data_IF_345097610187
#
_entry.id   IF_345097610187
#
_cell.length_a   1.000
_cell.length_b   1.000
_cell.length_c   1.000
_cell.angle_alpha   90.00
_cell.angle_beta   90.00
_cell.angle_gamma   90.00
#
_symmetry.space_group_name_H-M   'P 1'
#
loop_
_entity.id
_entity.type
_entity.pdbx_description
1 polymer ?
#
# COMPACT_ATOMS: atom_id res chain seq x y z
N UNK A 1 18.29 3.87 15.98
CA UNK A 1 18.43 3.07 17.22
C UNK A 1 18.12 4.21 18.07
N UNK A 2 18.89 4.76 17.84
CA UNK A 2 19.45 5.63 19.63
C UNK A 2 17.80 6.56 19.76
N UNK A 3 17.62 7.39 18.56
CA UNK A 3 16.57 8.04 18.84
C UNK A 3 15.10 7.02 19.28
N UNK A 4 14.37 6.39 18.38
CA UNK A 4 14.01 5.56 19.17
C UNK A 4 14.02 5.10 20.58
N UNK A 5 14.96 4.59 21.13
CA UNK A 5 15.23 4.28 22.55
C UNK A 5 14.69 5.62 23.63
N UNK A 6 15.10 6.98 22.99
CA UNK A 6 15.16 8.52 23.17
C UNK A 6 13.87 9.19 23.22
N UNK A 7 12.89 7.91 22.02
CA UNK A 7 11.18 8.72 22.31
C UNK A 7 10.25 7.86 23.22
N UNK A 8 10.79 6.82 23.13
CA UNK A 8 10.03 5.69 23.78
C UNK A 8 10.61 6.00 25.76
N UNK A 9 11.86 6.36 25.87
CA UNK A 9 11.64 6.91 27.40
C UNK A 9 11.53 8.18 27.54
N UNK A 10 11.33 9.14 27.01
CA UNK A 10 10.54 10.59 26.77
C UNK A 10 8.63 10.07 26.98
N UNK A 11 8.26 8.74 26.32
CA UNK A 11 6.68 8.72 26.40
C UNK A 11 6.84 8.09 27.97
N UNK A 12 7.54 6.98 28.32
CA UNK A 12 7.60 6.38 29.63
C UNK A 12 7.41 7.46 30.57
N UNK A 13 8.85 8.31 30.45
CA UNK A 13 8.92 9.34 31.94
C UNK A 13 7.62 10.52 32.16
N UNK A 14 7.12 10.77 30.75
CA UNK A 14 5.91 11.74 30.98
C UNK A 14 4.53 10.71 31.18
N UNK A 15 4.52 9.44 31.67
CA UNK A 15 3.45 8.48 31.87
C UNK A 15 2.51 8.35 31.03
N UNK A 16 2.91 8.48 29.71
CA UNK A 16 1.68 8.61 28.55
C UNK A 16 1.70 7.17 28.32
N UNK A 17 0.26 7.00 28.83
CA UNK A 17 -0.15 5.39 28.38
C UNK A 17 -0.03 4.80 27.50
N UNK A 18 0.45 2.67 26.99
CA UNK A 18 0.61 2.24 25.95
C UNK A 18 -0.17 1.10 25.80
N UNK A 19 -1.22 1.24 24.95
CA UNK A 19 -2.07 -0.25 24.66
C UNK A 19 -1.18 -1.19 23.98
N UNK A 20 -0.55 -1.67 24.57
CA UNK A 20 0.16 -2.87 23.62
C UNK A 20 -1.00 -3.96 22.90
N UNK A 21 -0.87 -4.81 22.07
CA UNK A 21 -2.01 -6.04 21.60
C UNK A 21 -3.24 -5.50 21.69
N UNK A 22 -3.48 -3.78 21.23
CA UNK A 22 -5.14 -3.61 21.26
C UNK A 22 -5.45 -2.86 20.30
N UNK A 23 -6.84 -2.66 20.13
CA UNK A 23 -7.54 -1.92 18.76
C UNK A 23 -8.01 -0.86 19.05
N UNK A 24 -8.19 -0.14 18.61
CA UNK A 24 -9.77 1.00 18.67
C UNK A 24 -11.26 -0.44 17.70
N UNK A 25 -11.80 -0.95 18.85
CA UNK A 25 -13.28 -1.12 18.79
C UNK A 25 -14.77 -0.75 18.39
N UNK A 26 -14.27 0.80 18.69
CA UNK A 26 -15.21 2.18 18.50
C UNK A 26 -14.82 3.56 19.09
N UNK A 27 -15.17 4.43 17.93
CA UNK A 27 -14.97 5.68 18.47
C UNK A 27 -16.27 6.65 18.01
N UNK A 28 -16.65 7.26 18.69
CA UNK A 28 -17.88 8.26 18.88
C UNK A 28 -18.12 9.19 19.30
N UNK A 29 -18.23 10.23 18.18
CA UNK A 29 -17.90 12.08 19.00
C UNK A 29 -19.08 12.59 19.41
N UNK A 30 -18.88 13.20 20.08
CA UNK A 30 -19.95 13.95 21.23
C UNK A 30 -19.15 15.36 20.67
N UNK A 31 -19.99 16.50 21.04
CA UNK A 31 -20.04 17.90 21.10
C UNK A 31 -18.30 18.40 20.55
N UNK A 32 -17.43 18.21 21.97
CA UNK A 32 -16.10 18.77 21.98
C UNK A 32 -15.27 16.99 22.20
N UNK A 33 -15.71 15.90 22.23
CA UNK A 33 -14.71 15.17 22.63
C UNK A 33 -14.94 14.16 21.85
N UNK A 34 -14.28 13.14 22.03
CA UNK A 34 -14.55 11.65 21.09
C UNK A 34 -14.25 10.29 22.53
N UNK A 35 -15.11 9.96 22.71
CA UNK A 35 -15.17 8.30 23.31
C UNK A 35 -14.82 7.48 22.50
N UNK A 36 -13.41 6.54 23.00
CA UNK A 36 -12.72 5.96 22.21
C UNK A 36 -12.94 4.61 23.28
N UNK A 37 -13.05 2.90 22.46
CA UNK A 37 -13.36 1.86 23.03
C UNK A 37 -12.08 1.11 22.19
N UNK A 38 -11.27 0.97 23.75
CA UNK A 38 -9.92 0.14 23.11
C UNK A 38 -9.87 -1.33 23.54
N UNK A 39 -9.90 -2.18 21.89
CA UNK A 39 -9.85 -3.28 23.26
C UNK A 39 -8.65 -4.02 23.16
N UNK A 40 -8.48 -4.92 24.06
CA UNK A 40 -7.43 -5.37 24.29
C UNK A 40 -7.29 -6.97 23.12
N UNK A 41 -6.49 -7.26 21.99
CA UNK A 41 -7.05 -8.27 20.92
C UNK A 41 -6.72 -10.21 21.87
N UNK A 42 -5.81 -9.95 22.67
CA UNK A 42 -5.74 -11.10 23.03
C UNK A 42 -6.90 -11.53 24.05
N UNK A 43 -6.90 -10.97 25.00
CA UNK A 43 -8.23 -11.00 26.15
C UNK A 43 -9.79 -10.30 25.92
N UNK A 44 -9.59 -10.17 24.70
CA UNK A 44 -11.24 -8.85 24.68
C UNK A 44 -11.50 -8.32 25.46
N UNK A 45 -10.83 -7.53 26.62
CA UNK A 45 -10.78 -6.97 27.42
C UNK A 45 -10.65 -5.22 26.85
N UNK A 46 -11.84 -4.42 27.05
CA UNK A 46 -12.12 -3.27 27.29
C UNK A 46 -12.36 -1.93 27.93
N UNK A 47 -11.79 -0.91 27.23
CA UNK A 47 -11.25 0.16 28.42
C UNK A 47 -11.77 1.43 27.21
N UNK A 48 -12.50 2.68 28.12
CA UNK A 48 -12.59 3.50 26.92
C UNK A 48 -12.11 4.70 27.77
N UNK A 49 -11.45 5.28 26.64
CA UNK A 49 -11.08 6.90 26.77
C UNK A 49 -11.58 8.31 26.40
N UNK A 50 -11.85 9.17 26.81
CA UNK A 50 -12.39 10.39 26.44
C UNK A 50 -11.00 11.29 25.49
N UNK A 51 -11.13 11.86 24.56
CA UNK A 51 -10.25 12.62 23.95
C UNK A 51 -10.55 13.82 22.97
N UNK A 52 -10.05 15.01 23.09
CA UNK A 52 -10.40 16.30 22.53
C UNK A 52 -9.84 15.48 20.63
N UNK A 53 -9.00 14.70 20.58
CA UNK A 53 -8.35 14.49 19.04
C UNK A 53 -7.96 12.75 18.97
N UNK A 54 -7.93 12.60 17.86
CA UNK A 54 -7.85 10.60 17.42
C UNK A 54 -7.29 11.24 16.26
N UNK A 55 -5.90 10.31 16.49
CA UNK A 55 -5.21 10.24 15.34
C UNK A 55 -5.58 8.70 15.20
N UNK A 56 -5.15 8.42 13.62
CA UNK A 56 -5.53 7.17 13.28
C UNK A 56 -4.90 6.30 11.97
N UNK A 57 -3.38 5.71 11.99
CA UNK A 57 -2.75 4.73 10.71
C UNK A 57 -2.31 3.85 11.23
N UNK A 58 -2.76 3.53 9.96
CA UNK A 58 -2.55 1.28 10.14
C UNK A 58 -1.26 1.12 9.06
N UNK A 59 -0.64 1.98 8.55
CA UNK A 59 0.85 1.99 8.21
C UNK A 59 1.22 2.59 6.78
N UNK A 60 1.77 2.25 6.20
CA UNK A 60 2.21 2.57 4.93
C UNK A 60 1.99 1.72 3.71
N UNK A 61 1.55 1.91 2.83
CA UNK A 61 1.30 1.08 1.33
C UNK A 61 2.06 2.27 0.33
N UNK A 62 2.86 0.79 -0.91
CA UNK A 62 3.62 1.46 -1.48
C UNK A 62 2.83 1.85 -2.75
N UNK A 63 3.53 2.67 -3.64
CA UNK A 63 2.48 3.63 -4.70
C UNK A 63 3.34 2.88 -5.32
N UNK A 64 2.53 1.76 -6.48
CA UNK A 64 3.04 1.19 -7.48
C UNK A 64 1.97 1.55 -8.74
N UNK A 65 1.46 2.10 -8.82
CA UNK A 65 0.55 2.57 -10.03
C UNK A 65 1.11 2.63 -11.41
N UNK A 66 2.35 3.44 -11.42
CA UNK A 66 3.08 3.44 -12.61
C UNK A 66 3.67 2.01 -13.28
N UNK A 67 4.61 1.18 -12.00
CA UNK A 67 4.84 0.15 -12.51
C UNK A 67 3.66 -1.02 -12.60
N UNK A 68 2.90 -0.99 -12.17
CA UNK A 68 1.96 -1.57 -12.59
C UNK A 68 0.99 -1.27 -14.08
N UNK A 69 1.30 0.14 -14.52
CA UNK A 69 0.32 0.33 -15.84
C UNK A 69 1.48 0.29 -16.70
N UNK A 70 2.93 0.58 -16.53
CA UNK A 70 3.67 -0.51 -17.19
C UNK A 70 3.86 -1.69 -17.75
N UNK A 71 3.21 -2.52 -16.99
CA UNK A 71 2.93 -4.09 -17.19
C UNK A 71 3.94 -5.15 -16.34
N UNK A 72 4.88 -3.74 -15.49
CA UNK A 72 5.99 -4.73 -14.86
C UNK A 72 5.35 -5.82 -13.48
N UNK A 73 6.04 -6.80 -13.42
CA UNK A 73 5.45 -8.17 -12.31
C UNK A 73 5.63 -7.46 -11.41
N UNK A 74 4.59 -8.00 -9.95
CA UNK A 74 4.04 -7.45 -8.96
C UNK A 74 4.18 -8.82 -7.71
N UNK A 75 4.58 -8.97 -6.65
CA UNK A 75 4.38 -9.97 -5.92
C UNK A 75 3.74 -9.23 -4.59
N UNK A 76 2.97 -9.55 -3.88
CA UNK A 76 2.62 -9.45 -2.21
C UNK A 76 3.46 -9.35 -1.30
N UNK A 77 4.31 -8.96 -0.53
CA UNK A 77 4.86 -9.13 0.73
C UNK A 77 4.46 -7.71 1.75
N UNK A 78 3.68 -8.12 2.71
CA UNK A 78 3.07 -7.73 3.88
C UNK A 78 3.90 -7.37 4.19
N UNK A 79 5.29 -7.50 4.75
CA UNK A 79 6.36 -6.74 5.49
C UNK A 79 6.79 -5.53 4.97
N UNK A 80 6.84 -5.67 3.25
CA UNK A 80 7.33 -4.52 2.64
C UNK A 80 5.61 -3.33 2.44
N UNK A 81 5.30 -3.85 2.66
CA UNK A 81 3.60 -3.05 2.73
C UNK A 81 2.77 -3.33 1.88
N UNK A 82 2.81 -4.22 1.26
CA UNK A 82 2.03 -4.74 0.27
C UNK A 82 2.28 -5.21 -1.22
N UNK A 83 1.91 -4.88 -2.06
CA UNK A 83 2.15 -4.91 -3.72
C UNK A 83 3.24 -4.38 -3.65
N UNK A 84 4.27 -4.94 -4.36
CA UNK A 84 5.44 -4.14 -4.93
C UNK A 84 5.77 -4.49 -5.80
N UNK A 85 6.44 -4.17 -6.72
CA UNK A 85 7.51 -4.51 -8.08
C UNK A 85 8.68 -5.58 -7.85
N UNK A 86 8.33 -7.15 -8.62
CA UNK A 86 9.31 -7.77 -8.66
C UNK A 86 10.65 -7.17 -9.21
N UNK A 87 11.97 -7.15 -8.35
CA UNK A 87 13.28 -6.62 -8.90
C UNK A 87 13.99 -7.50 -8.05
N UNK A 88 14.92 -7.74 -9.07
CA UNK A 88 16.24 -8.07 -8.47
C UNK A 88 16.88 -7.31 -7.38
N UNK A 89 18.45 -7.63 -6.68
CA UNK A 89 18.96 -7.42 -6.35
C UNK A 89 19.82 -5.87 -6.26
N UNK A 90 19.50 -5.63 -7.66
CA UNK A 90 19.93 -4.58 -8.01
C UNK A 90 18.59 -3.18 -9.04
N UNK A 91 18.17 -3.66 -7.94
CA UNK A 91 16.66 -3.07 -8.56
C UNK A 91 15.72 -2.87 -9.94
N UNK A 92 16.36 -4.05 -10.55
CA UNK A 92 15.82 -3.88 -12.27
C UNK A 92 14.56 -4.97 -11.97
N UNK A 93 14.06 -4.10 -12.54
CA UNK A 93 12.55 -4.95 -12.37
C UNK A 93 12.44 -6.22 -13.78
N UNK A 94 10.81 -6.80 -13.83
CA UNK A 94 11.01 -7.70 -14.92
C UNK A 94 10.70 -6.82 -16.43
N UNK A 95 10.43 -5.76 -16.42
CA UNK A 95 10.91 -4.94 -17.61
C UNK A 95 12.49 -4.19 -18.31
N UNK A 96 13.15 -4.61 -19.03
CA UNK A 96 14.65 -3.86 -19.32
C UNK A 96 14.60 -2.19 -19.56
N UNK A 97 15.05 -1.96 -18.79
CA UNK A 97 15.34 -0.25 -18.74
C UNK A 97 14.62 0.27 -17.72
N UNK A 98 13.96 -0.49 -17.19
CA UNK A 98 12.90 -0.31 -15.75
C UNK A 98 13.44 -0.36 -14.51
N UNK A 99 13.86 0.64 -13.75
CA UNK A 99 14.49 0.32 -12.44
C UNK A 99 13.45 0.79 -11.53
N UNK A 100 12.95 -0.17 -10.27
CA UNK A 100 12.12 0.85 -8.88
C UNK A 100 12.77 0.71 -7.76
N UNK A 101 13.13 2.14 -7.47
CA UNK A 101 13.70 2.44 -5.68
C UNK A 101 12.48 3.15 -5.09
N UNK A 102 13.00 3.46 -3.97
CA UNK A 102 12.32 3.82 -2.97
C UNK A 102 11.28 2.86 -2.24
N UNK A 103 10.19 3.54 -1.86
CA UNK A 103 9.25 2.92 -1.12
C UNK A 103 8.38 2.40 -2.45
N UNK A 104 8.37 2.39 -3.66
CA UNK A 104 7.74 1.24 -4.55
C UNK A 104 8.49 0.42 -5.01
N UNK A 105 9.76 -0.36 -4.05
CA UNK A 105 10.96 -0.88 -4.23
C UNK A 105 10.55 -1.98 -2.59
N UNK A 106 9.48 -1.37 -2.47
CA UNK A 106 9.10 -2.18 -0.72
C UNK A 106 9.51 -0.74 0.51
N UNK A 107 8.83 -0.37 1.22
CA UNK A 107 8.66 0.19 2.47
C UNK A 107 10.09 0.14 3.23
N UNK A 108 11.25 0.80 3.34
CA UNK A 108 12.30 0.41 4.07
C UNK A 108 12.92 1.66 5.00
N UNK A 109 12.04 2.98 4.92
CA UNK A 109 12.23 4.27 5.32
C UNK A 109 13.28 4.88 4.44
N UNK A 110 13.37 6.10 4.41
CA UNK A 110 14.01 7.30 3.75
C UNK A 110 15.34 6.87 3.47
N UNK A 111 16.43 6.63 4.30
CA UNK A 111 17.91 6.19 4.23
C UNK A 111 17.92 4.60 3.16
N UNK A 112 17.14 4.12 3.42
CA UNK A 112 16.84 2.90 2.65
C UNK A 112 17.00 3.09 1.40
N UNK A 113 15.80 4.23 1.08
CA UNK A 113 15.35 4.69 -0.10
C UNK A 113 16.45 5.31 -1.28
N UNK A 114 17.32 6.05 -0.64
CA UNK A 114 18.66 6.98 -0.93
C UNK A 114 19.55 5.77 -1.01
N UNK A 115 20.02 4.62 -0.59
CA UNK A 115 20.76 3.86 -1.14
C UNK A 115 20.34 2.76 -1.96
N UNK A 116 18.98 2.56 -2.01
CA UNK A 116 18.30 1.80 -3.45
C UNK A 116 18.30 2.93 -4.75
N UNK A 117 17.88 3.88 -4.06
CA UNK A 117 18.34 5.04 -5.92
C UNK A 117 19.58 4.90 -5.88
N UNK A 118 21.05 5.44 -5.03
CA UNK A 118 22.25 4.91 -5.58
C UNK A 118 22.38 3.06 -6.30
N UNK A 119 21.90 2.35 -5.82
CA UNK A 119 22.70 1.02 -6.33
C UNK A 119 21.68 1.15 -7.65
N UNK A 120 20.58 1.39 -7.49
CA UNK A 120 19.44 1.82 -8.98
C UNK A 120 20.61 2.29 -10.14
N UNK A 121 20.95 3.41 -9.65
CA UNK A 121 22.06 3.95 -10.62
C UNK A 121 23.40 3.58 -11.05
N UNK A 122 23.95 2.94 -9.78
CA UNK A 122 25.30 2.16 -10.53
C UNK A 122 24.73 0.67 -11.17
N UNK A 123 23.48 0.30 -11.43
CA UNK A 123 23.17 -0.65 -12.16
C UNK A 123 22.80 0.14 -13.54
N UNK A 124 22.36 0.67 -13.44
CA UNK A 124 22.05 1.33 -15.27
C UNK A 124 23.35 2.14 -15.68
N UNK A 125 24.26 2.33 -14.94
CA UNK A 125 25.35 2.39 -15.38
C UNK A 125 26.60 1.93 -15.63
N UNK A 126 26.43 0.27 -15.48
CA UNK A 126 26.89 -0.76 -15.53
C UNK A 126 26.40 -1.64 -16.69
N UNK A 127 25.11 -1.27 -16.75
CA UNK A 127 24.28 -2.30 -18.03
C UNK A 127 24.19 -1.12 -19.31
N UNK A 128 24.42 -0.15 -19.06
CA UNK A 128 24.83 0.81 -20.42
C UNK A 128 26.43 0.92 -20.38
N UNK A 129 27.09 -0.05 -19.93
CA UNK A 129 28.94 -0.18 -19.99
C UNK A 129 29.65 0.55 -19.46
N UNK A 130 28.73 2.01 -19.12
CA UNK A 130 29.70 3.53 -18.80
C UNK A 130 30.55 2.86 -17.36
N UNK A 131 30.28 2.17 -16.57
CA UNK A 131 31.70 1.81 -15.62
C UNK A 131 31.69 0.31 -16.11
N UNK A 132 33.07 -0.26 -15.41
CA UNK A 132 33.56 -1.69 -15.44
C UNK A 132 33.12 -2.44 -14.37
N UNK A 133 32.80 -3.25 -14.32
CA UNK A 133 32.08 -4.68 -13.40
C UNK A 133 33.07 -4.45 -12.02
N UNK A 134 34.17 -4.37 -12.15
CA UNK A 134 35.35 -4.49 -11.10
C UNK A 134 34.79 -2.73 -10.24
N UNK A 135 34.31 -1.95 -10.65
CA UNK A 135 34.16 -0.68 -10.29
C UNK A 135 32.24 -0.66 -9.75
N UNK A 136 31.63 -1.73 -10.65
CA UNK A 136 30.10 -1.87 -10.17
C UNK A 136 30.25 -2.21 -8.37
N UNK A 137 31.19 -3.51 -8.33
CA UNK A 137 31.12 -4.41 -7.38
C UNK A 137 31.24 -3.75 -6.47
N UNK A 138 32.39 -3.11 -6.59
CA UNK A 138 33.40 -2.50 -5.22
C UNK A 138 31.95 -1.30 -4.98
N UNK A 139 31.77 -0.62 -5.38
CA UNK A 139 30.76 0.67 -5.49
C UNK A 139 29.31 0.33 -4.72
N UNK A 140 28.70 -0.92 -4.95
CA UNK A 140 27.51 -1.18 -4.47
C UNK A 140 28.05 -2.18 -3.12
N UNK A 141 28.92 -2.84 -3.47
CA UNK A 141 29.15 -4.00 -1.54
C UNK A 141 29.08 -3.03 -0.24
N UNK A 142 29.64 -1.35 -0.48
CA UNK A 142 29.68 -0.72 0.65
C UNK A 142 28.06 -0.24 0.96
N UNK A 143 27.36 0.25 -0.41
CA UNK A 143 25.70 0.64 -0.16
C UNK A 143 25.22 -0.57 0.22
N UNK A 144 25.30 -1.96 0.03
CA UNK A 144 24.55 -3.08 0.09
C UNK A 144 25.26 -3.18 1.94
N UNK A 145 26.31 -3.15 2.32
CA UNK A 145 26.46 -3.54 3.78
C UNK A 145 25.52 -2.41 4.46
N UNK A 146 25.28 -0.98 4.27
CA UNK A 146 25.04 -0.05 4.99
C UNK A 146 23.15 -0.15 4.91
N UNK A 147 22.44 -0.36 3.80
CA UNK A 147 21.43 -0.91 3.56
C UNK A 147 20.69 -2.12 4.26
N UNK A 148 21.26 -3.24 4.55
CA UNK A 148 21.49 -4.17 5.40
C UNK A 148 20.14 -3.50 6.25
N UNK A 149 21.15 -3.28 6.97
CA UNK A 149 21.27 -2.45 8.38
C UNK A 149 19.78 -2.15 8.28
N UNK A 150 19.38 -1.05 8.07
CA UNK A 150 18.26 -0.03 7.33
C UNK A 150 16.65 -1.28 7.04
N UNK A 151 17.03 -2.02 6.39
CA UNK A 151 16.36 -3.05 5.45
C UNK A 151 15.95 -4.20 7.11
N UNK A 152 17.20 -4.56 7.86
CA UNK A 152 16.93 -5.32 9.03
C UNK A 152 15.75 -4.25 9.90
N UNK A 153 15.87 -3.33 10.29
CA UNK A 153 14.92 -2.27 10.69
C UNK A 153 13.63 -2.25 10.50
N UNK A 154 13.65 -2.08 9.35
CA UNK A 154 11.97 -1.90 8.55
C UNK A 154 11.72 -3.26 8.46
N UNK A 155 11.75 -4.59 8.75
CA UNK A 155 11.48 -5.34 8.97
C UNK A 155 10.66 -5.74 10.33
N UNK A 156 11.89 -5.66 10.87
CA UNK A 156 11.29 -5.74 12.74
C UNK A 156 9.86 -4.17 12.93
N UNK A 157 10.10 -3.50 12.15
CA UNK A 157 9.57 -2.12 12.64
C UNK A 157 7.94 -2.86 11.62
N UNK A 158 7.69 -3.50 10.54
CA UNK A 158 6.72 -4.04 10.03
C UNK A 158 6.12 -5.17 10.80
N UNK A 159 6.96 -6.14 11.43
CA UNK A 159 6.09 -6.87 12.07
C UNK A 159 5.27 -6.30 13.41
N UNK A 160 5.70 -5.12 14.12
CA UNK A 160 5.30 -4.45 15.11
C UNK A 160 3.62 -4.18 14.54
N UNK A 161 4.22 -3.07 13.52
CA UNK A 161 3.04 -3.03 12.62
C UNK A 161 1.98 -3.62 11.64
N UNK A 162 2.25 -4.95 11.66
CA UNK A 162 1.25 -5.81 10.93
C UNK A 162 0.34 -5.89 11.56
N UNK A 163 -1.07 -5.69 10.68
CA UNK A 163 -2.61 -6.16 11.15
C UNK A 163 -2.99 -7.01 11.51
N UNK A 164 -3.00 -7.06 12.67
CA UNK A 164 -3.58 -8.55 13.22
C UNK A 164 -4.74 -9.09 12.89
N UNK A 165 -4.98 -10.49 12.36
CA UNK A 165 -6.28 -11.46 11.72
C UNK A 165 -7.50 -10.93 12.47
N UNK A 166 -7.54 -10.61 13.26
CA UNK A 166 -8.60 -10.86 14.51
C UNK A 166 -9.15 -9.01 14.00
N UNK A 167 -8.89 -8.21 13.48
CA UNK A 167 -8.94 -7.05 13.18
C UNK A 167 -10.23 -6.99 11.87
N UNK A 168 -9.86 -8.10 11.08
CA UNK A 168 -10.49 -8.49 9.92
C UNK A 168 -11.82 -9.53 10.43
N UNK A 169 -11.43 -10.57 11.33
CA UNK A 169 -12.21 -11.46 11.69
C UNK A 169 -13.71 -10.45 12.79
N UNK A 170 -13.42 -9.67 13.44
CA UNK A 170 -14.31 -8.55 14.21
C UNK A 170 -14.77 -7.48 13.35
N UNK A 171 -14.47 -7.62 11.85
CA UNK A 171 -15.01 -6.46 11.26
C UNK A 171 -16.52 -6.36 11.07
N UNK A 172 -17.49 -5.79 11.20
CA UNK A 172 -19.15 -5.79 11.20
C UNK A 172 -18.79 -5.58 9.47
N UNK A 173 -20.37 -5.97 9.12
CA UNK A 173 -20.95 -6.34 7.75
C UNK A 173 -21.43 -4.78 7.23
N UNK A 174 -21.61 -4.01 8.21
CA UNK A 174 -21.65 -2.26 8.12
C UNK A 174 -20.81 -1.49 7.75
N UNK A 175 -19.78 -2.45 8.07
CA UNK A 175 -17.77 -1.64 8.00
C UNK A 175 -17.99 -0.98 6.53
N UNK A 176 -17.82 -0.05 6.64
CA UNK A 176 -17.42 0.25 5.34
C UNK A 176 -16.12 0.29 4.77
N UNK A 177 -15.80 -0.26 3.35
CA UNK A 177 -14.63 -1.17 3.30
C UNK A 177 -14.00 0.63 1.88
N UNK A 178 -15.04 0.62 0.90
CA UNK A 178 -14.61 1.65 0.03
C UNK A 178 -15.56 2.94 0.71
N UNK A 179 -14.92 4.14 0.95
CA UNK A 179 -14.99 5.20 1.47
C UNK A 179 -15.99 6.23 0.05
N UNK A 180 -15.40 5.89 -1.12
CA UNK A 180 -15.95 6.57 -2.23
C UNK A 180 -17.18 6.43 -2.46
N UNK A 181 -17.05 5.34 -2.32
CA UNK A 181 -18.53 4.64 -3.48
C UNK A 181 -19.50 3.92 -1.99
N UNK A 182 -18.70 4.00 -0.93
CA UNK A 182 -20.01 3.67 0.27
C UNK A 182 -20.09 2.27 0.05
N UNK A 183 -18.94 1.15 -0.11
CA UNK A 183 -19.15 -0.19 -0.30
C UNK A 183 -18.86 -0.89 1.02
N UNK A 184 -19.77 -1.32 1.46
CA UNK A 184 -19.61 -2.40 2.60
C UNK A 184 -18.76 -3.80 3.07
N UNK A 185 -18.40 -4.33 3.89
CA UNK A 185 -18.34 -5.30 4.28
C UNK A 185 -19.48 -6.51 3.01
N UNK A 186 -20.42 -6.29 3.94
CA UNK A 186 -21.63 -6.93 3.37
C UNK A 186 -22.03 -7.02 1.41
N UNK A 187 -21.37 -5.69 0.87
CA UNK A 187 -21.41 -5.42 -0.54
C UNK A 187 -20.65 -6.83 -1.12
N UNK A 188 -19.20 -6.42 -0.59
CA UNK A 188 -17.65 -7.66 -1.16
C UNK A 188 -18.45 -8.94 -0.82
N UNK A 189 -19.00 -9.36 0.46
CA UNK A 189 -19.33 -10.72 0.38
C UNK A 189 -20.88 -11.41 -0.57
N UNK A 190 -21.40 -10.03 -0.56
CA UNK A 190 -22.67 -10.58 -1.62
C UNK A 190 -22.28 -10.85 -3.14
N UNK A 191 -21.16 -9.98 -3.19
CA UNK A 191 -20.52 -10.50 -5.15
C UNK A 191 -19.89 -11.57 -4.90
N UNK A 192 -19.05 -11.87 -3.83
CA UNK A 192 -18.59 -13.13 -3.30
C UNK A 192 -19.34 -13.82 -3.65
N UNK A 193 -20.43 -14.24 -2.94
CA UNK A 193 -21.32 -15.50 -3.46
C UNK A 193 -22.13 -15.64 -4.93
N UNK A 194 -22.25 -14.31 -5.31
CA UNK A 194 -22.51 -14.29 -6.61
C UNK A 194 -21.30 -14.78 -7.62
N UNK A 195 -19.97 -15.08 -7.34
CA UNK A 195 -18.90 -15.51 -8.27
C UNK A 195 -18.28 -15.11 -8.41
N UNK A 196 -18.18 -13.42 -7.83
CA UNK A 196 -16.73 -12.38 -7.64
C UNK A 196 -15.63 -13.71 -6.91
N UNK A 197 -14.35 -13.40 -7.82
CA UNK A 197 -12.97 -14.20 -7.00
C UNK A 197 -11.78 -13.07 -7.29
N UNK A 198 -12.07 -11.74 -7.48
CA UNK A 198 -10.86 -11.01 -7.95
C UNK A 198 -11.10 -9.63 -7.74
N UNK A 199 -10.35 -8.99 -6.96
CA UNK A 199 -10.55 -7.21 -7.33
C UNK A 199 -11.57 -6.78 -8.51
N UNK A 200 -10.84 -7.33 -9.58
CA UNK A 200 -11.52 -6.48 -10.36
C UNK A 200 -12.89 -7.09 -11.23
N UNK A 201 -13.24 -8.08 -10.83
CA UNK A 201 -14.93 -8.69 -10.72
C UNK A 201 -15.70 -8.24 -9.59
N UNK A 202 -15.14 -7.98 -8.41
CA UNK A 202 -15.44 -7.11 -7.48
C UNK A 202 -15.92 -5.96 -7.41
N UNK A 203 -14.97 -4.87 -8.16
CA UNK A 203 -15.29 -3.54 -8.80
C UNK A 203 -16.58 -3.53 -9.83
N UNK A 204 -16.43 -4.20 -10.98
CA UNK A 204 -17.81 -4.32 -11.97
C UNK A 204 -18.87 -4.58 -11.24
N UNK A 205 -19.03 -5.64 -10.02
CA UNK A 205 -20.09 -5.68 -9.44
C UNK A 205 -20.96 -4.72 -8.69
N UNK A 206 -19.70 -4.64 -7.68
CA UNK A 206 -20.19 -3.23 -6.61
C UNK A 206 -19.50 -1.52 -6.67
N UNK A 207 -18.81 -1.65 -7.66
CA UNK A 207 -18.18 -0.09 -7.72
C UNK A 207 -17.28 0.02 -7.20
N UNK A 208 -16.50 -0.75 -6.69
CA UNK A 208 -15.42 -0.90 -5.20
C UNK A 208 -14.54 -0.43 -6.21
N UNK A 209 -13.73 0.51 -5.76
CA UNK A 209 -12.40 0.96 -6.19
C UNK A 209 -12.42 1.68 -7.42
N UNK A 210 -14.02 2.20 -8.16
CA UNK A 210 -13.66 3.16 -8.95
C UNK A 210 -14.27 4.71 -8.33
N UNK A 211 -14.16 5.28 -7.67
CA UNK A 211 -14.10 6.42 -6.71
C UNK A 211 -12.84 7.34 -7.50
N UNK A 212 -12.97 8.78 -6.59
CA UNK A 212 -11.93 9.57 -6.93
C UNK A 212 -10.42 9.05 -6.42
N UNK A 213 -10.40 7.91 -5.65
CA UNK A 213 -8.88 7.39 -5.05
C UNK A 213 -8.60 6.81 -6.26
N UNK A 214 -9.87 5.87 -6.67
CA UNK A 214 -9.19 4.43 -7.60
C UNK A 214 -8.60 3.04 -6.85
N UNK A 215 -9.43 3.04 -5.87
CA UNK A 215 -8.77 1.71 -5.34
C UNK A 215 -7.37 2.01 -4.24
N UNK A 216 -6.51 3.04 -4.60
CA UNK A 216 -5.58 3.41 -3.41
C UNK A 216 -5.73 3.33 -2.02
N UNK A 217 -7.01 3.54 -1.05
CA UNK A 217 -7.30 3.70 -0.15
C UNK A 217 -7.75 2.32 0.31
N UNK A 218 -8.84 1.46 -0.22
CA UNK A 218 -9.73 0.56 0.34
C UNK A 218 -9.24 -1.24 -0.66
N UNK A 219 -8.19 -1.06 -1.40
CA UNK A 219 -7.57 -2.43 -2.44
C UNK A 219 -7.53 -3.21 -1.44
N UNK A 220 -6.12 -3.20 -0.77
CA UNK A 220 -5.66 -3.28 -0.04
C UNK A 220 -5.93 -4.16 1.54
N UNK A 221 -7.58 -3.49 2.07
CA UNK A 221 -8.58 -3.88 3.34
C UNK A 221 -9.53 -4.85 2.11
N UNK A 222 -9.60 -4.37 1.05
CA UNK A 222 -10.74 -5.34 0.64
C UNK A 222 -10.02 -6.75 0.11
N UNK A 223 -8.87 -6.45 -0.23
CA UNK A 223 -7.87 -8.14 -1.05
C UNK A 223 -7.65 -9.12 0.00
N UNK A 224 -7.81 -8.53 1.63
CA UNK A 224 -7.12 -9.40 2.53
C UNK A 224 -8.77 -10.05 2.83
N UNK A 225 -9.76 -9.43 2.94
CA UNK A 225 -10.95 -9.58 3.18
C UNK A 225 -11.50 -10.93 2.24
N UNK A 226 -11.44 -10.91 0.53
CA UNK A 226 -11.76 -11.22 0.11
C UNK A 226 -10.65 -12.56 -0.23
N UNK A 227 -9.27 -12.38 0.69
CA UNK A 227 -8.58 -13.71 0.54
C UNK A 227 -8.61 -14.35 1.69
N UNK A 228 -9.06 -13.88 2.92
CA UNK A 228 -9.38 -15.07 4.25
C UNK A 228 -11.25 -15.43 3.64
N UNK A 229 -12.29 -14.83 2.90
CA UNK A 229 -13.20 -15.44 2.90
C UNK A 229 -13.31 -16.61 1.54
N UNK A 230 -12.36 -16.34 0.76
CA UNK A 230 -12.07 -17.35 -0.25
C UNK A 230 -11.17 -18.49 0.10
N UNK A 231 -10.52 -18.32 1.47
CA UNK A 231 -9.50 -19.22 1.46
C UNK A 231 -8.36 -18.99 0.46
N UNK A 232 -7.85 -18.38 0.28
CA UNK A 232 -7.04 -18.02 -0.90
C UNK A 232 -5.51 -17.13 -0.47
N UNK A 233 -4.60 -17.15 -0.87
CA UNK A 233 -3.33 -15.74 -1.06
C UNK A 233 -3.71 -14.85 -0.90
N UNK A 234 -3.56 -13.44 -0.75
CA UNK A 234 -3.69 -12.06 -1.24
C UNK A 234 -3.19 -11.98 -2.21
N UNK A 235 -1.72 -12.54 -3.08
CA UNK A 235 -1.83 -12.46 -3.66
C UNK A 235 -2.08 -12.95 -5.05
N UNK A 236 -2.99 -14.48 -4.90
CA UNK A 236 -3.92 -14.77 -5.80
C UNK A 236 -4.93 -13.81 -6.18
N UNK A 237 -5.55 -13.14 -5.57
CA UNK A 237 -6.61 -12.17 -5.22
C UNK A 237 -6.56 -11.42 -6.40
N UNK A 238 -5.10 -10.77 -6.50
CA UNK A 238 -4.65 -9.79 -7.18
C UNK A 238 -5.13 -8.04 -6.79
N UNK A 239 -4.82 -7.19 -8.04
CA UNK A 239 -4.97 -5.70 -7.71
C UNK A 239 -5.57 -5.78 -8.42
N UNK A 240 -6.04 -3.80 -8.41
CA UNK A 240 -6.84 -3.58 -9.38
C UNK A 240 -6.16 -3.21 -10.72
N UNK A 241 -6.88 -3.02 -11.82
CA UNK A 241 -5.87 -2.97 -13.23
C UNK A 241 -5.79 -1.15 -13.04
N UNK A 242 -5.33 -0.71 -12.96
CA UNK A 242 -4.73 0.69 -13.34
C UNK A 242 -4.99 1.16 -14.67
N UNK A 243 -5.35 2.12 -15.05
CA UNK A 243 -5.70 2.97 -16.39
C UNK A 243 -5.44 4.44 -16.65
N UNK A 244 -4.81 4.60 -17.49
CA UNK A 244 -4.30 6.07 -17.65
C UNK A 244 -5.88 7.00 -17.86
N UNK A 245 -5.83 8.50 -17.39
CA UNK A 245 -4.54 8.63 -16.29
C UNK A 245 -4.36 8.23 -15.00
N UNK A 246 -3.54 8.07 -14.40
CA UNK A 246 -3.17 7.33 -13.08
C UNK A 246 -3.97 8.08 -12.25
N UNK A 247 -3.45 9.73 -12.35
CA UNK A 247 -4.18 10.64 -11.18
C UNK A 247 -5.50 11.72 -11.88
N UNK A 248 -5.92 12.24 -11.19
CA UNK A 248 -7.22 13.04 -12.38
C UNK A 248 -5.98 14.30 -12.62
N UNK A 249 -6.45 14.50 -14.08
CA UNK A 249 -5.98 15.93 -14.66
C UNK A 249 -6.94 16.83 -14.81
N UNK A 250 -6.42 17.85 -14.49
CA UNK A 250 -7.39 19.19 -14.85
C UNK A 250 -8.13 18.77 -16.55
N UNK A 251 -9.31 19.18 -16.96
CA UNK A 251 -9.90 19.16 -18.31
C UNK A 251 -9.26 20.24 -19.47
N UNK A 252 -8.64 21.12 -18.85
CA UNK A 252 -7.95 21.79 -19.76
C UNK A 252 -6.30 21.74 -20.24
N UNK A 253 -5.99 20.81 -19.51
CA UNK A 253 -4.57 19.96 -19.82
C UNK A 253 -5.00 18.63 -20.12
N UNK A 254 -6.24 17.92 -20.34
CA UNK A 254 -5.92 16.95 -21.11
C UNK A 254 -6.67 17.22 -22.52
N UNK A 255 -7.36 17.91 -22.83
CA UNK A 255 -7.56 18.33 -23.89
C UNK A 255 -6.38 18.76 -25.17
N UNK A 256 -5.51 19.32 -24.69
CA UNK A 256 -3.80 19.22 -25.83
C UNK A 256 -4.57 20.54 -26.92
N UNK A 257 -3.44 20.30 -27.65
CA UNK A 257 -3.53 21.26 -28.72
C UNK A 257 -4.05 20.02 -29.73
N UNK A 258 -5.40 20.39 -30.42
CA UNK A 258 -5.69 19.24 -31.80
C UNK A 258 -6.26 19.92 -32.44
N UNK A 259 -6.36 19.74 -33.58
CA UNK A 259 -7.62 20.05 -34.84
C UNK A 259 -8.03 19.00 -34.88
N UNK A 260 -9.96 19.06 -34.83
CA UNK A 260 -10.95 18.31 -35.20
C UNK A 260 -10.73 17.46 -36.90
N UNK A 261 -10.07 18.33 -37.44
CA UNK A 261 -9.73 17.47 -38.68
C UNK A 261 -8.91 16.39 -39.04
N UNK A 262 -7.89 16.48 -37.75
CA UNK A 262 -7.11 15.61 -37.97
C UNK A 262 -7.88 14.39 -36.63
N UNK A 263 -8.52 14.43 -36.07
CA UNK A 263 -9.11 13.35 -35.78
C UNK A 263 -9.60 11.85 -37.07
N UNK A 264 -9.04 10.75 -36.42
CA UNK A 264 -9.78 9.86 -37.22
C UNK A 264 -11.26 9.55 -37.15
N UNK A 265 -11.81 9.68 -38.50
CA UNK A 265 -13.70 9.34 -38.30
C UNK A 265 -13.24 7.81 -38.11
N UNK A 266 -14.03 7.46 -36.84
CA UNK A 266 -14.12 5.99 -36.50
C UNK A 266 -15.10 6.14 -37.38
N UNK A 267 -15.74 5.09 -38.71
CA UNK A 267 -16.75 4.70 -39.18
C UNK A 267 -18.12 4.02 -38.14
N UNK A 268 -18.41 3.91 -37.63
CA UNK A 268 -19.71 3.75 -36.80
C UNK A 268 -20.01 2.49 -37.18
N UNK A 269 -19.62 1.29 -36.03
CA UNK A 269 -20.03 0.08 -36.16
C UNK A 269 -21.57 0.28 -36.81
N UNK A 270 -21.63 -0.82 -37.55
CA UNK A 270 -23.28 -1.10 -38.57
C UNK A 270 -23.88 -1.57 -36.77
N UNK A 271 -25.15 -0.95 -36.76
CA UNK A 271 -26.31 -1.27 -35.99
C UNK A 271 -26.72 -2.76 -36.34
#
# INVERSE_FOLDING_TARGET
FKDGIKWLAKILFNKVPIYSNSMIAKATQHNEYIKVKIQNINTGKQESLVTGTLAVGHGLIPSTDITRLLGAKHIYNESKGGWIAEIDDYLRSSLDGLYVTGDGAGISGAIAAKDKGLIASLALLYDEKIIKEKEFKIKTKKIFKRLYKYELFAKAIAKLNSTPPQLLNNMKDETILCRCEDITKKDILEAIDNGAKDLNQLKSWTRFGMGPCQGRTCQYSVAKVVAEELKRKVDDIGYLTGRSPIRPVPLDRAIGEFDYNEITKIEAAPL
#
